data_IF_357457014749
#
_entry.id   IF_357457014749
#
_cell.length_a   1.000
_cell.length_b   1.000
_cell.length_c   1.000
_cell.angle_alpha   90.00
_cell.angle_beta   90.00
_cell.angle_gamma   90.00
#
_symmetry.space_group_name_H-M   'P 1'
#
loop_
_entity.id
_entity.type
_entity.pdbx_description
1 polymer ?
#
# COMPACT_ATOMS: atom_id res chain seq x y z
N UNK A 1 -19.15 -3.85 -6.32
CA UNK A 1 -18.64 -5.08 -5.42
C UNK A 1 -17.63 -5.65 -5.15
N UNK A 2 -16.93 -5.61 -3.97
CA UNK A 2 -15.57 -5.37 -3.64
C UNK A 2 -15.17 -7.37 -3.50
N UNK A 3 -14.93 -8.47 -4.71
CA UNK A 3 -14.51 -9.48 -4.24
C UNK A 3 -13.27 -9.32 -3.56
N UNK A 4 -13.10 -9.47 -2.02
CA UNK A 4 -11.19 -9.87 -1.46
C UNK A 4 -11.46 -11.08 -2.07
N UNK A 5 -11.89 -11.84 -3.08
CA UNK A 5 -10.96 -13.02 -4.22
C UNK A 5 -10.31 -12.24 -5.38
N UNK A 6 -10.29 -11.09 -5.61
CA UNK A 6 -9.46 -10.87 -6.70
C UNK A 6 -8.19 -10.47 -5.94
N UNK A 7 -7.19 -11.51 -6.64
CA UNK A 7 -5.78 -11.11 -6.34
C UNK A 7 -5.26 -10.44 -7.61
N UNK A 8 -4.34 -9.05 -7.11
CA UNK A 8 -3.54 -8.53 -8.11
C UNK A 8 -2.96 -9.51 -9.02
N UNK A 9 -2.26 -9.32 -9.86
CA UNK A 9 -1.76 -9.32 -11.19
C UNK A 9 -0.46 -8.73 -11.93
N UNK A 10 0.45 -7.64 -10.83
CA UNK A 10 1.23 -6.85 -11.21
C UNK A 10 2.03 -8.24 -12.35
N UNK A 11 2.30 -8.59 -12.64
CA UNK A 11 3.24 -9.29 -13.40
C UNK A 11 2.49 -8.87 -15.14
N UNK A 12 0.99 -8.68 -15.29
CA UNK A 12 0.74 -7.81 -16.51
C UNK A 12 1.59 -6.47 -17.13
N UNK A 13 1.35 -6.01 -15.59
CA UNK A 13 2.15 -4.33 -15.93
C UNK A 13 3.64 -4.62 -15.95
N UNK A 14 4.27 -5.76 -15.07
CA UNK A 14 5.34 -6.47 -15.35
C UNK A 14 5.91 -6.19 -17.17
N UNK A 15 5.32 -6.74 -17.72
CA UNK A 15 4.98 -7.45 -19.14
C UNK A 15 5.45 -6.33 -20.05
N UNK A 16 4.28 -5.22 -19.33
CA UNK A 16 4.46 -3.21 -20.42
C UNK A 16 5.62 -2.98 -19.94
N UNK A 17 6.03 -2.91 -19.04
CA UNK A 17 7.49 -1.97 -18.19
C UNK A 17 8.94 -2.69 -19.06
N UNK A 18 8.41 -4.42 -19.01
CA UNK A 18 9.83 -4.94 -19.98
C UNK A 18 9.55 -4.92 -21.11
N UNK A 19 8.59 -5.00 -21.88
CA UNK A 19 8.25 -4.76 -23.15
C UNK A 19 9.26 -3.16 -23.95
N UNK A 20 8.71 -2.36 -23.13
CA UNK A 20 9.30 -1.04 -23.39
C UNK A 20 11.52 -1.13 -22.73
N UNK A 21 12.15 -1.57 -22.01
CA UNK A 21 12.62 -1.73 -21.21
C UNK A 21 13.79 -2.90 -21.83
N UNK A 22 13.73 -3.96 -21.58
CA UNK A 22 13.99 -5.13 -22.49
C UNK A 22 15.06 -4.56 -23.57
N UNK A 23 14.67 -4.43 -24.41
CA UNK A 23 15.66 -3.88 -25.68
C UNK A 23 16.52 -2.68 -25.50
N UNK A 24 16.56 -2.05 -24.48
CA UNK A 24 17.55 -1.15 -24.06
C UNK A 24 18.66 -1.69 -22.51
N UNK A 25 18.17 -3.63 -22.32
CA UNK A 25 19.29 -3.80 -21.63
C UNK A 25 20.25 -4.61 -21.81
N UNK A 26 21.32 -5.13 -20.55
CA UNK A 26 22.42 -5.59 -20.80
C UNK A 26 22.38 -7.14 -22.09
N UNK A 27 21.76 -7.78 -20.90
CA UNK A 27 20.92 -9.00 -21.48
C UNK A 27 20.53 -8.98 -22.87
N UNK A 28 20.01 -8.00 -23.62
CA UNK A 28 19.79 -8.37 -25.13
C UNK A 28 21.01 -7.32 -26.04
N UNK A 29 21.87 -6.92 -25.44
CA UNK A 29 22.63 -6.38 -25.58
C UNK A 29 22.25 -5.00 -26.35
N UNK A 30 21.11 -4.74 -26.27
CA UNK A 30 20.76 -3.44 -26.34
C UNK A 30 20.65 -2.09 -26.23
N UNK A 31 21.53 -2.09 -24.60
CA UNK A 31 21.84 -0.86 -24.05
C UNK A 31 22.27 -1.22 -22.11
N UNK A 32 22.41 0.02 -21.88
CA UNK A 32 23.11 -0.06 -20.09
C UNK A 32 22.01 -0.65 -19.13
N UNK A 33 20.86 -0.85 -19.59
CA UNK A 33 20.25 -1.07 -18.23
C UNK A 33 20.24 -2.65 -17.33
N UNK A 34 20.39 -2.86 -16.25
CA UNK A 34 20.02 -3.94 -15.99
C UNK A 34 19.02 -4.12 -15.30
N UNK A 35 18.06 -5.58 -15.44
CA UNK A 35 16.91 -5.57 -15.01
C UNK A 35 16.76 -7.11 -14.55
N UNK A 36 15.87 -6.95 -13.25
CA UNK A 36 15.93 -8.20 -12.43
C UNK A 36 14.66 -7.89 -12.38
N UNK A 37 13.29 -9.03 -12.63
CA UNK A 37 12.36 -9.54 -12.33
C UNK A 37 12.24 -10.80 -11.28
N UNK A 38 11.46 -10.20 -9.83
CA UNK A 38 11.73 -11.17 -8.73
C UNK A 38 10.04 -11.56 -8.14
N UNK A 39 10.11 -12.86 -8.76
CA UNK A 39 8.69 -13.35 -7.91
C UNK A 39 8.60 -14.09 -7.15
N UNK A 40 7.66 -13.65 -5.89
CA UNK A 40 7.80 -14.84 -4.56
C UNK A 40 6.34 -15.53 -4.83
N UNK A 41 5.29 -15.15 -5.18
CA UNK A 41 3.93 -15.68 -5.61
C UNK A 41 3.51 -15.59 -7.38
N UNK A 42 3.10 -16.67 -7.74
CA UNK A 42 2.66 -16.46 -9.52
C UNK A 42 1.61 -15.27 -9.72
N UNK A 43 2.42 -14.27 -10.68
CA UNK A 43 1.60 -12.97 -11.02
C UNK A 43 2.00 -12.19 -10.31
N UNK A 44 2.48 -11.94 -9.08
CA UNK A 44 2.50 -10.91 -7.93
C UNK A 44 4.58 -10.63 -8.01
N UNK A 45 4.56 -10.19 -9.53
CA UNK A 45 5.88 -10.00 -9.82
C UNK A 45 6.70 -8.10 -9.82
N UNK A 46 7.58 -8.09 -8.78
CA UNK A 46 8.10 -6.95 -8.21
C UNK A 46 9.23 -7.05 -9.61
N UNK A 47 9.33 -5.58 -9.94
CA UNK A 47 11.25 -5.49 -11.25
C UNK A 47 12.10 -4.16 -10.52
N UNK A 48 13.37 -4.66 -10.24
CA UNK A 48 14.31 -3.82 -10.46
C UNK A 48 15.18 -3.38 -11.79
N UNK A 49 15.05 -1.83 -11.62
CA UNK A 49 15.86 -1.81 -13.30
C UNK A 49 17.07 -0.41 -12.70
N UNK A 50 18.36 -0.91 -13.40
CA UNK A 50 19.49 -0.31 -12.84
C UNK A 50 19.99 0.85 -14.17
N UNK A 51 19.99 1.93 -14.03
CA UNK A 51 21.44 2.43 -14.92
C UNK A 51 22.84 2.62 -14.17
N UNK A 52 23.39 1.99 -14.79
CA UNK A 52 25.33 2.16 -14.08
C UNK A 52 25.52 3.58 -14.14
N UNK A 53 26.25 4.10 -12.73
CA UNK A 53 26.72 5.33 -12.81
C UNK A 53 27.93 5.19 -12.78
N UNK A 54 29.14 5.86 -12.52
CA UNK A 54 30.64 5.76 -12.84
C UNK A 54 31.15 5.95 -11.73
N UNK A 55 30.77 6.32 -10.79
CA UNK A 55 31.36 6.23 -9.17
C UNK A 55 30.67 4.88 -8.00
N UNK A 56 31.83 3.97 -8.09
CA UNK A 56 31.30 2.84 -7.31
C UNK A 56 30.15 2.92 -5.84
N UNK A 57 29.31 2.55 -5.29
CA UNK A 57 28.64 2.75 -4.38
C UNK A 57 27.65 3.85 -4.66
N UNK A 58 27.61 4.93 -5.09
CA UNK A 58 26.76 6.12 -5.63
C UNK A 58 25.38 6.06 -6.00
N UNK A 59 24.68 5.71 -5.50
CA UNK A 59 23.23 5.39 -5.70
C UNK A 59 22.10 6.62 -5.23
N UNK A 60 21.51 6.46 -6.32
CA UNK A 60 20.10 7.25 -6.27
C UNK A 60 19.27 6.34 -6.53
N UNK A 61 17.60 6.31 -5.76
CA UNK A 61 16.99 5.58 -6.23
C UNK A 61 15.60 5.81 -6.65
N UNK A 62 14.72 5.58 -7.04
CA UNK A 62 12.81 5.68 -7.17
C UNK A 62 12.32 4.71 -6.55
N UNK A 63 11.71 4.76 -5.52
CA UNK A 63 11.00 3.04 -5.07
C UNK A 63 9.98 3.25 -4.27
N UNK A 64 8.67 2.07 -4.83
CA UNK A 64 7.35 2.33 -4.40
C UNK A 64 6.34 2.36 -5.24
N UNK A 65 6.65 2.93 -6.80
CA UNK A 65 5.61 2.66 -8.17
C UNK A 65 5.18 1.22 -7.76
N UNK A 66 3.95 1.21 -6.97
CA UNK A 66 3.60 -0.47 -7.04
C UNK A 66 2.27 -0.13 -7.95
N UNK A 67 2.74 -1.75 -8.29
CA UNK A 67 1.50 -2.28 -9.98
C UNK A 67 0.22 -2.67 -9.86
N UNK A 68 -0.06 -3.22 -8.31
CA UNK A 68 -1.37 -3.06 -7.76
C UNK A 68 -2.21 -1.69 -7.79
N UNK A 69 -3.68 -2.02 -7.76
CA UNK A 69 -4.77 -1.25 -7.54
C UNK A 69 -5.81 -1.71 -6.86
N UNK A 70 -5.95 -0.68 -6.11
CA UNK A 70 -7.52 -1.06 -5.48
C UNK A 70 -8.73 -1.08 -6.11
N UNK A 71 -9.68 -1.85 -5.46
CA UNK A 71 -11.12 -2.26 -6.69
C UNK A 71 -11.95 -1.25 -6.84
N UNK A 72 -12.60 -1.36 -8.13
CA UNK A 72 -13.09 -0.26 -8.64
C UNK A 72 -14.83 -1.14 -8.97
N UNK A 73 -15.89 -0.22 -8.41
CA UNK A 73 -16.88 -0.69 -9.07
C UNK A 73 -17.22 0.49 -9.70
N UNK A 74 -17.57 -0.60 -11.16
CA UNK A 74 -17.86 0.56 -12.55
C UNK A 74 -19.11 1.67 -12.26
N UNK A 75 -20.14 0.73 -11.75
CA UNK A 75 -21.57 2.19 -11.15
C UNK A 75 -21.37 3.07 -10.33
N UNK A 76 -20.50 3.29 -9.27
CA UNK A 76 -19.53 4.26 -8.81
C UNK A 76 -19.38 5.09 -9.76
N UNK A 77 -19.00 5.44 -10.76
CA UNK A 77 -17.89 5.67 -11.80
C UNK A 77 -18.91 6.68 -12.87
N UNK A 78 -18.17 7.70 -12.89
CA UNK A 78 -19.05 7.91 -14.69
C UNK A 78 -18.91 8.46 -15.57
N UNK A 79 -17.62 7.05 -15.50
CA UNK A 79 -17.08 6.87 -16.81
C UNK A 79 -16.35 5.26 -16.52
N UNK A 80 -16.00 4.20 -17.25
CA UNK A 80 -15.51 3.30 -17.31
C UNK A 80 -14.03 3.25 -16.47
N UNK A 81 -13.85 2.85 -14.93
CA UNK A 81 -11.97 2.78 -14.59
C UNK A 81 -11.54 2.02 -15.23
N UNK A 82 -11.87 0.98 -16.18
CA UNK A 82 -11.00 0.08 -16.62
C UNK A 82 -10.60 0.51 -17.87
N UNK A 83 -11.15 1.84 -18.63
CA UNK A 83 -10.42 2.05 -19.94
C UNK A 83 -10.05 3.21 -19.86
N UNK A 84 -8.75 3.55 -20.31
CA UNK A 84 -8.19 4.99 -19.85
C UNK A 84 -8.99 5.74 -20.88
N UNK A 85 -9.26 7.16 -20.44
CA UNK A 85 -9.77 8.14 -20.73
C UNK A 85 -9.39 9.14 -20.69
N UNK A 86 -9.33 10.43 -22.14
CA UNK A 86 -8.85 11.89 -22.02
C UNK A 86 -10.26 12.72 -21.28
N UNK A 87 -9.89 13.28 -20.30
CA UNK A 87 -10.92 14.62 -20.14
C UNK A 87 -10.20 15.89 -20.12
N UNK A 88 -10.33 17.24 -20.96
CA UNK A 88 -9.40 17.96 -21.13
C UNK A 88 -7.71 17.74 -21.15
N UNK A 89 -7.53 18.42 -19.60
CA UNK A 89 -5.82 18.25 -19.29
C UNK A 89 -5.46 16.64 -18.44
N UNK A 90 -6.59 15.70 -18.39
CA UNK A 90 -6.72 14.54 -17.48
C UNK A 90 -6.95 13.38 -17.91
N UNK A 91 -6.09 12.64 -17.46
CA UNK A 91 -6.14 11.38 -17.95
C UNK A 91 -7.42 10.63 -16.52
N UNK A 92 -8.42 9.50 -17.09
CA UNK A 92 -9.07 9.07 -15.91
C UNK A 92 -8.94 7.59 -16.23
N UNK A 93 -8.62 7.04 -14.70
CA UNK A 93 -8.81 5.32 -14.77
C UNK A 93 -8.66 5.16 -13.54
N UNK A 94 -8.87 3.89 -12.82
CA UNK A 94 -8.16 3.57 -11.97
C UNK A 94 -6.82 2.88 -12.28
N UNK A 95 -5.64 3.23 -10.99
CA UNK A 95 -4.34 3.65 -11.25
C UNK A 95 -3.78 4.33 -11.60
N UNK A 96 -4.41 5.91 -12.49
CA UNK A 96 -3.69 6.49 -13.21
C UNK A 96 -2.72 8.09 -11.85
N UNK A 97 -3.60 8.35 -11.06
CA UNK A 97 -3.07 8.23 -9.90
C UNK A 97 -1.98 7.40 -8.94
N UNK A 98 -2.93 6.75 -8.74
CA UNK A 98 -2.61 5.80 -7.83
C UNK A 98 -2.40 4.09 -8.04
N UNK A 99 -1.36 3.56 -8.65
CA UNK A 99 -0.13 4.28 -9.75
C UNK A 99 0.69 3.65 -10.58
N UNK A 100 0.15 3.14 -11.03
CA UNK A 100 0.20 3.49 -12.81
C UNK A 100 0.71 4.12 -13.54
N UNK A 101 0.01 5.21 -13.17
CA UNK A 101 0.88 6.81 -14.06
C UNK A 101 2.12 6.74 -13.66
N UNK A 102 2.49 6.72 -12.53
CA UNK A 102 4.13 6.90 -11.75
C UNK A 102 4.52 5.72 -12.31
N UNK A 103 4.13 4.06 -12.14
CA UNK A 103 4.93 3.38 -13.19
C UNK A 103 5.12 4.03 -14.39
N UNK A 104 4.84 4.23 -15.39
CA UNK A 104 4.61 5.17 -16.88
C UNK A 104 6.02 5.74 -16.73
N UNK A 105 5.65 6.60 -15.93
CA UNK A 105 6.68 8.36 -15.42
C UNK A 105 8.31 7.36 -15.29
N UNK A 106 8.17 6.45 -14.22
CA UNK A 106 9.31 6.00 -14.00
C UNK A 106 9.75 4.89 -14.84
N UNK A 107 9.17 4.48 -15.59
CA UNK A 107 9.47 3.55 -16.66
C UNK A 107 10.11 4.51 -17.99
N UNK A 108 9.12 5.64 -18.38
CA UNK A 108 10.15 6.24 -19.65
C UNK A 108 11.22 7.04 -19.34
N UNK A 109 11.22 7.11 -17.51
CA UNK A 109 12.74 7.95 -16.99
C UNK A 109 14.00 6.77 -17.50
N UNK A 110 13.73 5.56 -17.59
CA UNK A 110 14.85 4.80 -17.31
C UNK A 110 15.08 4.48 -18.67
N UNK A 111 13.70 4.35 -19.47
CA UNK A 111 14.14 4.19 -20.59
C UNK A 111 14.89 5.38 -21.78
N UNK A 112 14.66 6.89 -20.94
CA UNK A 112 15.42 8.11 -21.75
C UNK A 112 16.99 7.78 -21.18
N UNK A 113 16.96 7.32 -20.06
CA UNK A 113 18.55 7.10 -19.42
C UNK A 113 19.41 6.34 -20.79
N UNK A 114 18.52 5.15 -20.71
CA UNK A 114 18.93 4.32 -21.60
C UNK A 114 19.28 4.56 -23.06
N UNK A 115 18.64 5.41 -23.48
CA UNK A 115 18.51 5.95 -24.88
C UNK A 115 19.96 7.02 -25.14
N UNK A 116 19.78 7.84 -24.21
CA UNK A 116 20.60 9.09 -24.31
C UNK A 116 21.55 8.79 -23.55
N UNK A 117 22.36 7.62 -22.66
CA UNK A 117 23.40 7.06 -21.92
C UNK A 117 24.30 8.66 -21.36
N UNK A 118 23.50 9.50 -20.70
CA UNK A 118 24.23 10.48 -19.90
C UNK A 118 25.21 9.83 -18.79
N UNK A 119 26.60 10.81 -18.81
CA UNK A 119 27.54 10.00 -17.99
C UNK A 119 27.23 10.42 -16.74
N UNK A 120 26.13 9.70 -15.76
CA UNK A 120 25.72 9.99 -14.12
C UNK A 120 27.07 9.56 -13.47
N UNK A 121 27.75 10.40 -12.23
CA UNK A 121 28.32 10.08 -11.51
C UNK A 121 27.74 8.83 -10.16
N UNK A 122 25.84 9.15 -9.92
CA UNK A 122 25.27 7.88 -9.05
C UNK A 122 24.78 6.87 -10.30
N UNK A 123 24.88 5.74 -10.09
CA UNK A 123 24.04 4.64 -10.10
C UNK A 123 22.30 5.20 -9.94
N UNK A 124 21.29 4.91 -11.09
CA UNK A 124 19.83 5.39 -10.78
C UNK A 124 19.32 3.62 -10.90
N UNK A 125 18.42 3.64 -9.91
CA UNK A 125 17.91 2.42 -9.24
C UNK A 125 16.28 2.73 -9.61
N UNK A 126 15.00 2.02 -10.08
CA UNK A 126 14.30 2.12 -9.90
C UNK A 126 13.25 0.72 -9.57
N UNK A 127 12.77 0.71 -8.45
CA UNK A 127 12.03 -0.62 -7.84
C UNK A 127 10.63 -0.37 -8.09
N UNK A 128 10.06 -1.26 -8.95
CA UNK A 128 8.54 -1.31 -8.46
C UNK A 128 8.23 -2.35 -8.08
N UNK A 129 7.30 -2.58 -7.44
CA UNK A 129 6.80 -3.36 -5.97
C UNK A 129 5.46 -4.43 -6.82
N UNK A 130 4.93 -5.49 -5.86
CA UNK A 130 3.70 -5.68 -5.74
C UNK A 130 3.14 -5.48 -4.30
N UNK A 131 2.11 -5.84 -4.29
CA UNK A 131 1.38 -5.99 -2.94
C UNK A 131 1.77 -4.49 -1.86
N UNK A 132 1.52 -3.44 -3.00
CA UNK A 132 1.31 -2.03 -1.52
C UNK A 132 -0.40 -2.30 -0.74
N UNK A 133 -1.58 -2.46 -2.04
CA UNK A 133 -2.45 -1.76 -1.49
C UNK A 133 -3.49 -3.45 -0.69
N UNK A 134 -2.98 -4.63 -1.08
CA UNK A 134 -3.34 -5.70 -0.64
C UNK A 134 -2.81 -6.95 -0.14
N UNK A 135 -2.75 -6.85 1.02
CA UNK A 135 -1.90 -7.86 2.06
C UNK A 135 -2.88 -9.20 2.47
N UNK A 136 -3.42 -9.60 1.49
CA UNK A 136 -4.10 -10.73 1.81
C UNK A 136 -2.90 -11.91 1.30
N UNK A 137 -1.80 -11.82 0.36
CA UNK A 137 -0.77 -12.74 0.32
C UNK A 137 0.54 -11.37 0.96
N UNK A 138 0.78 -12.62 2.07
CA UNK A 138 2.13 -12.59 3.17
C UNK A 138 3.63 -12.58 1.75
N UNK A 139 4.85 -12.52 2.41
CA UNK A 139 6.03 -12.45 1.65
C UNK A 139 6.54 -12.37 0.38
N UNK A 140 5.59 -11.32 -0.16
CA UNK A 140 5.78 -10.93 -1.59
C UNK A 140 5.66 -9.70 -1.28
N UNK A 141 6.49 -8.55 -2.55
CA UNK A 141 6.73 -7.21 -1.96
C UNK A 141 7.73 -6.75 -1.84
N UNK A 142 8.04 -4.81 -1.00
CA UNK A 142 8.88 -4.86 -0.65
C UNK A 142 9.21 -5.25 0.47
N UNK A 143 8.78 -5.74 1.27
CA UNK A 143 9.33 -6.32 2.29
C UNK A 143 10.02 -7.78 1.99
N UNK A 144 9.57 -8.27 1.26
CA UNK A 144 10.03 -9.77 0.74
C UNK A 144 11.50 -9.51 -0.57
N UNK A 145 11.25 -8.20 -0.49
CA UNK A 145 12.74 -7.58 -1.54
C UNK A 145 13.70 -6.87 -0.07
N UNK A 146 13.42 -6.68 0.50
CA UNK A 146 14.49 -6.00 1.69
C UNK A 146 14.74 -7.44 2.61
N UNK A 147 13.86 -8.35 3.17
CA UNK A 147 14.53 -9.58 3.82
C UNK A 147 15.30 -10.42 3.23
N UNK A 148 15.21 -10.51 1.45
CA UNK A 148 16.49 -11.27 1.16
C UNK A 148 17.31 -10.44 0.27
N UNK A 149 17.84 -9.09 1.01
CA UNK A 149 18.54 -7.97 0.55
C UNK A 149 18.62 -7.58 -0.09
N UNK A 150 18.12 -7.71 -1.55
CA UNK A 150 17.52 -6.90 -3.27
C UNK A 150 18.31 -5.93 -3.29
N UNK A 151 17.38 -4.91 -2.23
CA UNK A 151 17.75 -3.75 -1.52
C UNK A 151 19.01 -2.95 -0.92
N UNK A 152 19.74 -4.16 -0.16
CA UNK A 152 20.41 -3.76 0.55
C UNK A 152 21.50 -2.46 -0.20
N UNK A 153 21.91 -2.34 -1.35
CA UNK A 153 22.63 -1.55 -2.12
C UNK A 153 21.89 0.04 -1.83
N UNK A 154 20.65 0.65 -1.39
CA UNK A 154 20.15 1.16 -1.93
C UNK A 154 20.13 2.37 -0.07
N UNK A 155 20.45 1.76 0.86
CA UNK A 155 20.40 2.26 2.21
C UNK A 155 21.32 3.38 2.70
N UNK A 156 22.13 3.33 1.78
CA UNK A 156 23.15 4.78 1.96
C UNK A 156 23.33 5.95 0.76
N UNK A 157 21.87 5.36 -0.27
CA UNK A 157 21.55 6.53 -0.81
C UNK A 157 20.51 7.16 -0.85
N UNK A 158 20.45 8.36 -1.40
CA UNK A 158 18.66 9.14 -1.72
C UNK A 158 17.70 8.02 -2.39
N UNK A 159 17.02 8.44 -1.39
CA UNK A 159 15.33 7.27 -1.70
C UNK A 159 14.32 8.10 -2.15
N UNK A 160 13.81 8.24 -2.92
CA UNK A 160 12.38 9.00 -3.62
C UNK A 160 11.44 7.51 -3.16
N UNK A 161 10.74 7.78 -2.35
CA UNK A 161 9.42 6.88 -2.50
C UNK A 161 8.33 7.86 -2.98
N UNK A 162 7.85 6.74 -4.49
CA UNK A 162 6.72 7.58 -5.32
C UNK A 162 5.83 7.04 -5.41
N UNK A 163 4.62 7.85 -5.41
CA UNK A 163 3.32 7.47 -4.68
C UNK A 163 2.67 8.77 -4.78
N UNK A 164 1.66 8.76 -4.95
CA UNK A 164 0.27 9.58 -4.92
C UNK A 164 0.71 10.61 -3.71
N UNK A 165 0.67 11.51 -3.77
CA UNK A 165 0.89 12.80 -2.62
C UNK A 165 -0.02 14.30 -2.93
N UNK A 166 -0.85 14.32 -1.90
CA UNK A 166 -1.63 15.50 -2.43
C UNK A 166 -0.90 16.67 -1.74
N UNK A 167 0.85 16.75 -1.45
CA UNK A 167 1.48 17.70 -0.57
C UNK A 167 2.68 17.76 -0.97
N UNK A 168 3.78 18.79 -0.68
CA UNK A 168 5.39 18.57 -0.21
C UNK A 168 5.67 17.00 -0.08
N UNK A 169 7.09 16.92 -0.76
CA UNK A 169 7.97 15.84 0.06
C UNK A 169 7.94 15.44 1.12
N UNK A 170 7.14 14.23 1.62
CA UNK A 170 6.78 13.89 2.97
C UNK A 170 8.25 13.19 2.97
N UNK A 171 8.66 13.07 4.16
CA UNK A 171 9.95 12.88 5.24
C UNK A 171 9.27 11.56 6.07
N UNK A 172 8.35 11.54 6.21
CA UNK A 172 7.76 9.94 6.89
C UNK A 172 6.39 10.15 7.28
N UNK A 173 5.94 8.46 6.97
CA UNK A 173 4.41 8.56 7.09
C UNK A 173 4.39 7.53 8.29
N UNK A 174 3.05 7.64 8.92
CA UNK A 174 2.56 7.38 9.59
C UNK A 174 2.15 5.67 10.20
N UNK A 175 2.48 5.26 11.13
CA UNK A 175 2.51 3.40 11.14
C UNK A 175 1.01 2.97 11.32
N UNK A 176 0.63 1.81 10.84
CA UNK A 176 -0.70 1.17 11.05
C UNK A 176 -0.40 0.32 11.71
N UNK A 177 -1.37 -0.24 13.37
CA UNK A 177 -1.68 -1.60 13.63
C UNK A 177 -2.98 -1.63 13.69
N UNK A 178 -3.36 -2.94 12.88
CA UNK A 178 -4.90 -3.11 13.50
C UNK A 178 -4.86 -3.84 14.19
N UNK A 179 -6.13 -3.96 14.95
CA UNK A 179 -6.63 -4.53 15.74
C UNK A 179 -7.76 -5.31 15.62
N UNK A 180 -7.99 -6.02 16.82
CA UNK A 180 -9.74 -7.00 17.00
C UNK A 180 -9.74 -7.32 18.07
N UNK A 181 -11.38 -6.41 18.61
CA UNK A 181 -11.96 -7.20 20.36
C UNK A 181 -13.00 -7.81 20.59
N UNK A 182 -12.76 -9.47 20.13
CA UNK A 182 -13.92 -10.43 20.12
C UNK A 182 -14.67 -10.70 22.02
N UNK A 183 -15.65 -10.23 22.01
CA UNK A 183 -16.71 -10.26 23.07
C UNK A 183 -17.67 -11.16 23.29
N UNK A 184 -17.52 -12.15 24.48
CA UNK A 184 -18.39 -12.64 24.79
C UNK A 184 -19.70 -12.66 25.50
N UNK A 185 -20.60 -12.51 25.54
CA UNK A 185 -22.35 -12.41 26.39
C UNK A 185 -22.44 -13.96 26.61
N UNK A 186 -23.98 -13.50 27.25
CA UNK A 186 -24.93 -14.02 26.84
C UNK A 186 -25.94 -14.29 26.14
N UNK A 187 -26.50 -15.21 25.22
CA UNK A 187 -27.51 -14.71 24.35
C UNK A 187 -29.30 -14.91 25.24
N UNK A 188 -29.99 -13.88 25.06
CA UNK A 188 -31.53 -14.20 25.83
C UNK A 188 -32.41 -12.74 25.04
N UNK A 189 -33.42 -13.44 25.86
CA UNK A 189 -34.63 -12.45 24.84
C UNK A 189 -34.60 -11.20 25.97
N UNK A 190 -34.42 -10.00 25.04
CA UNK A 190 -34.17 -8.54 26.12
C UNK A 190 -35.19 -8.20 26.96
N UNK A 191 -36.75 -8.97 26.84
CA UNK A 191 -37.68 -8.59 28.09
C UNK A 191 -37.32 -10.09 29.07
N UNK A 192 -35.92 -10.53 29.07
CA UNK A 192 -35.98 -10.92 30.59
C UNK A 192 -34.02 -10.47 30.79
N UNK A 193 -33.89 -9.28 30.86
CA UNK A 193 -31.94 -8.89 30.51
C UNK A 193 -31.20 -9.53 31.82
N UNK A 194 -31.91 -9.92 32.82
CA UNK A 194 -31.34 -10.51 34.13
C UNK A 194 -30.94 -12.14 33.83
N UNK A 195 -31.14 -12.39 32.67
CA UNK A 195 -30.21 -14.02 32.28
C UNK A 195 -29.74 -13.84 30.80
N UNK A 196 -29.18 -12.44 30.39
CA UNK A 196 -28.68 -12.26 29.25
C UNK A 196 -26.84 -11.88 30.07
N UNK A 197 -26.32 -11.08 28.95
CA UNK A 197 -24.79 -10.51 29.17
C UNK A 197 -25.06 -10.01 28.00
N UNK A 198 -25.11 -8.75 28.16
CA UNK A 198 -25.12 -7.91 26.77
C UNK A 198 -23.32 -7.91 26.36
N UNK A 199 -22.97 -8.45 25.59
CA UNK A 199 -21.70 -8.19 24.80
C UNK A 199 -21.13 -6.85 23.89
N UNK A 200 -22.13 -6.24 23.57
CA UNK A 200 -22.15 -5.02 23.10
C UNK A 200 -22.16 -4.10 24.56
N UNK A 201 -22.51 -3.84 25.45
CA UNK A 201 -22.18 -2.77 26.44
C UNK A 201 -20.42 -3.52 27.01
N UNK A 202 -20.58 -4.33 26.91
CA UNK A 202 -18.65 -4.78 27.57
C UNK A 202 -18.08 -4.43 26.28
N UNK A 203 -18.30 -4.28 25.49
CA UNK A 203 -17.03 -4.13 24.22
C UNK A 203 -17.09 -2.53 24.42
N UNK A 204 -18.48 -1.55 24.14
CA UNK A 204 -18.43 -0.02 24.70
C UNK A 204 -17.35 0.25 25.53
N UNK A 205 -17.70 -0.73 26.93
CA UNK A 205 -16.73 -0.01 28.24
C UNK A 205 -15.55 -0.64 28.06
N UNK A 206 -15.03 -1.51 27.11
CA UNK A 206 -13.49 -2.26 27.21
C UNK A 206 -13.07 -1.27 25.92
N UNK A 207 -13.60 -0.61 24.50
CA UNK A 207 -12.95 0.11 23.73
C UNK A 207 -12.97 1.62 24.49
N UNK A 208 -13.78 1.99 25.49
CA UNK A 208 -13.13 3.38 26.20
C UNK A 208 -12.77 3.42 26.93
N UNK A 209 -12.13 2.34 27.74
CA UNK A 209 -11.34 2.27 28.44
C UNK A 209 -9.60 2.06 28.10
N UNK A 210 -9.55 1.09 26.64
CA UNK A 210 -9.00 1.36 26.08
C UNK A 210 -8.04 2.39 25.18
N UNK A 211 -9.31 2.90 24.97
CA UNK A 211 -8.83 4.40 23.92
C UNK A 211 -8.59 5.32 24.85
N UNK A 212 -9.08 5.69 26.18
CA UNK A 212 -8.83 6.14 26.58
C UNK A 212 -7.13 5.76 27.63
N UNK A 213 -6.92 4.98 27.53
CA UNK A 213 -5.54 4.53 28.21
C UNK A 213 -4.53 5.06 26.82
N UNK A 214 -4.85 4.76 25.34
CA UNK A 214 -4.26 4.76 24.59
C UNK A 214 -4.02 6.47 24.20
N UNK A 215 -4.85 7.42 24.76
CA UNK A 215 -4.46 9.13 24.59
C UNK A 215 -3.58 9.29 25.38
N UNK A 216 -3.88 8.84 26.48
CA UNK A 216 -2.95 9.03 27.69
C UNK A 216 -1.65 9.07 27.56
N UNK A 217 -1.25 7.30 27.15
CA UNK A 217 -0.04 7.15 27.08
C UNK A 217 0.84 7.53 25.50
N UNK A 218 0.15 8.00 24.65
CA UNK A 218 0.44 8.24 23.69
C UNK A 218 -0.18 9.50 22.96
N UNK A 219 0.06 10.54 23.82
CA UNK A 219 -0.37 12.10 23.70
C UNK A 219 0.52 12.25 22.46
N UNK A 220 -0.21 13.45 21.87
CA UNK A 220 0.39 14.09 20.16
C UNK A 220 1.60 14.16 21.23
N UNK A 221 2.48 14.32 20.08
CA UNK A 221 4.00 14.67 19.85
C UNK A 221 4.51 16.30 19.23
N UNK A 222 5.05 16.62 19.90
CA UNK A 222 5.83 18.25 19.43
C UNK A 222 6.24 18.57 18.28
N UNK A 223 6.74 16.67 17.83
CA UNK A 223 7.65 16.29 16.57
C UNK A 223 6.88 16.64 15.41
N UNK A 224 5.40 15.84 15.62
CA UNK A 224 4.34 15.96 14.62
C UNK A 224 4.17 17.37 13.78
N UNK A 225 4.51 18.27 14.36
CA UNK A 225 4.16 19.45 13.69
C UNK A 225 5.46 19.76 12.77
N UNK A 226 6.23 19.63 13.45
CA UNK A 226 8.01 19.96 12.74
C UNK A 226 7.57 18.84 11.22
N UNK A 227 6.89 17.73 11.18
CA UNK A 227 6.73 16.70 10.17
C UNK A 227 5.56 17.35 9.51
N UNK A 228 4.65 17.82 9.70
CA UNK A 228 3.30 18.25 9.39
C UNK A 228 2.22 17.38 8.83
N UNK A 229 2.58 16.37 10.25
CA UNK A 229 1.50 15.36 10.36
C UNK A 229 -0.10 16.06 10.42
N UNK A 230 -1.32 16.10 9.86
CA UNK A 230 -2.38 16.45 10.05
C UNK A 230 -2.96 15.89 11.20
N UNK A 231 -2.82 14.71 11.92
CA UNK A 231 -2.84 14.73 13.27
C UNK A 231 -2.24 13.68 14.25
N UNK A 232 -2.10 13.30 15.09
CA UNK A 232 -1.51 12.77 16.26
C UNK A 232 -2.35 11.09 16.11
N UNK A 233 -1.49 10.06 16.50
CA UNK A 233 -2.02 8.81 16.68
C UNK A 233 -2.55 8.52 16.94
N UNK A 234 -3.58 7.91 16.37
CA UNK A 234 -5.36 7.16 16.72
C UNK A 234 -5.53 6.10 16.95
N UNK A 235 -6.22 5.68 17.86
CA UNK A 235 -6.90 4.22 18.22
C UNK A 235 -8.66 4.86 18.01
N UNK A 236 -8.86 3.83 17.10
CA UNK A 236 -10.45 4.16 16.76
C UNK A 236 -11.26 2.81 16.25
N UNK A 237 -12.30 2.67 16.61
CA UNK A 237 -13.22 1.28 15.93
C UNK A 237 -13.08 2.25 14.59
N UNK A 238 -13.55 1.12 13.42
CA UNK A 238 -13.86 1.32 12.36
C UNK A 238 -14.97 0.35 11.94
N UNK A 239 -14.82 -0.82 12.35
CA UNK A 239 -15.73 -2.19 11.62
C UNK A 239 -16.87 -2.70 13.25
N UNK A 240 -17.51 -3.28 13.30
CA UNK A 240 -18.54 -3.18 14.71
C UNK A 240 -19.26 -4.80 14.03
N UNK A 241 -19.16 -5.84 14.10
CA UNK A 241 -20.16 -6.81 13.69
C UNK A 241 -20.69 -8.11 15.29
N UNK A 242 -21.62 -8.07 14.74
CA UNK A 242 -22.21 -9.46 15.41
C UNK A 242 -23.01 -10.47 14.69
N UNK A 243 -23.60 -11.69 14.94
CA UNK A 243 -24.04 -12.97 14.57
C UNK A 243 -25.72 -12.76 14.01
N UNK A 244 -26.01 -11.37 13.79
CA UNK A 244 -27.79 -10.83 13.75
C UNK A 244 -28.68 -11.38 15.46
N UNK A 245 -30.13 -11.17 14.62
CA UNK A 245 -30.72 -11.64 15.85
C UNK A 245 -32.04 -10.21 15.66
N UNK A 246 -33.26 -10.76 16.29
CA UNK A 246 -34.18 -10.12 16.12
C UNK A 246 -33.85 -8.96 17.10
N UNK A 247 -34.58 -7.73 17.08
CA UNK A 247 -34.58 -6.55 17.64
C UNK A 247 -35.02 -6.52 19.22
N UNK A 248 -35.88 -7.52 19.51
CA UNK A 248 -36.16 -8.55 20.62
C UNK A 248 -35.15 -9.30 21.63
N UNK A 249 -33.60 -9.66 20.56
CA UNK A 249 -32.99 -10.48 21.57
C UNK A 249 -31.61 -9.50 22.00
N UNK A 250 -30.60 -10.28 23.21
CA UNK A 250 -28.99 -9.57 23.26
C UNK A 250 -28.43 -10.95 22.27
N UNK A 251 -27.47 -10.52 21.97
CA UNK A 251 -26.85 -11.21 21.23
C UNK A 251 -26.07 -11.63 21.99
N UNK A 252 -25.35 -13.07 21.80
CA UNK A 252 -24.07 -13.79 22.39
C UNK A 252 -22.70 -13.31 22.17
N UNK A 253 -22.52 -12.66 21.11
CA UNK A 253 -21.29 -12.19 20.96
C UNK A 253 -21.28 -11.26 20.16
N UNK A 254 -20.06 -10.37 19.92
CA UNK A 254 -19.76 -9.37 18.96
C UNK A 254 -18.46 -8.83 18.66
N UNK A 255 -18.51 -8.52 17.86
CA UNK A 255 -16.81 -8.00 17.55
C UNK A 255 -17.02 -6.43 16.87
N UNK A 256 -15.38 -5.99 17.92
CA UNK A 256 -15.06 -4.40 17.40
C UNK A 256 -13.69 -4.45 16.55
N UNK A 257 -13.54 -4.60 15.74
CA UNK A 257 -12.16 -4.28 15.24
C UNK A 257 -11.64 -2.50 14.50
N UNK A 258 -10.83 -2.34 14.22
CA UNK A 258 -10.03 -1.09 14.04
C UNK A 258 -8.56 -0.73 13.42
N UNK A 259 -7.94 0.22 13.65
CA UNK A 259 -6.99 0.59 13.58
C UNK A 259 -6.11 1.27 14.81
N UNK A 260 -4.86 1.85 14.86
CA UNK A 260 -4.16 2.70 15.46
C UNK A 260 -3.27 3.66 14.26
#
# INVERSE_FOLDING_TARGET
NNPPELIPEEDRVVKHVLNSLSPLSTTTGGGPLIINHVTYFPGRGNLIVEYPGTVPGKILSFVGCHMDVVTANPNDWDFDPFTLSIDGDKLRGRGTTDCLGHVALVTELMKKLAQTKPNLKSTVVAVFIANEENSAITGVGVDALVQDGLLNKLKDGPLFWIDTADKQPCVGTGGMIPWKLHVTGKLFHSGLAHKAINPLELAMDAVKEIQLKFYKDFPPHPQEQVYGFATPSTMKPTQWSYPGGGINQIPGECTVSGDV
#
